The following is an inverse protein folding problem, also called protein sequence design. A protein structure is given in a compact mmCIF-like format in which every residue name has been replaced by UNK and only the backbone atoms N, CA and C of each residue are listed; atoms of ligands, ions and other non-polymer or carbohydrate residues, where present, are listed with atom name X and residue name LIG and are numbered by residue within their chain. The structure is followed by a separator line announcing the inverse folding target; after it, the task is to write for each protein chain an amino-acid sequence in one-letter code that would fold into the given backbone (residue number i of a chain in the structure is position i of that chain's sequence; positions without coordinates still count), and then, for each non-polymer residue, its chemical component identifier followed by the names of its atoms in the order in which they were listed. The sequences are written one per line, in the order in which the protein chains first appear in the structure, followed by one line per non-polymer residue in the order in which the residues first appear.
data_IF_959762682892
#
_entry.id   IF_959762682892
#
_cell.length_a   1.000
_cell.length_b   1.000
_cell.length_c   1.000
_cell.angle_alpha   90.00
_cell.angle_beta   90.00
_cell.angle_gamma   90.00
#
_symmetry.space_group_name_H-M   'P 1'
#
loop_
_entity.id
_entity.type
_entity.pdbx_description
1 polymer ?
#
# COMPACT_ATOMS: atom_id res chain seq x y z
N UNK A 1 -10.09 -24.95 -22.55
CA UNK A 1 -10.33 -24.08 -21.01
C UNK A 1 -11.84 -24.13 -21.17
N UNK A 2 -12.50 -25.00 -20.77
CA UNK A 2 -13.69 -25.14 -20.47
C UNK A 2 -14.75 -24.57 -20.39
N UNK A 3 -14.09 -23.60 -19.17
CA UNK A 3 -14.73 -22.19 -18.82
C UNK A 3 -15.00 -21.51 -20.00
N UNK A 4 -14.37 -21.51 -20.65
CA UNK A 4 -14.84 -20.53 -22.40
C UNK A 4 -16.19 -21.29 -22.77
N UNK A 5 -16.05 -22.46 -22.73
CA UNK A 5 -17.83 -22.71 -24.06
C UNK A 5 -18.66 -22.94 -23.19
N UNK A 6 -18.92 -22.70 -21.45
CA UNK A 6 -19.86 -22.36 -21.11
C UNK A 6 -20.07 -20.75 -20.80
N UNK A 7 -19.45 -19.76 -21.52
CA UNK A 7 -19.51 -18.63 -21.31
C UNK A 7 -18.70 -17.86 -20.76
N UNK A 8 -18.30 -18.06 -20.04
CA UNK A 8 -17.06 -17.73 -19.22
C UNK A 8 -15.58 -17.20 -19.42
N UNK A 9 -15.27 -16.36 -20.52
CA UNK A 9 -13.69 -16.84 -21.40
C UNK A 9 -12.91 -16.24 -20.71
N UNK A 10 -13.26 -15.24 -19.42
CA UNK A 10 -12.59 -14.57 -18.20
C UNK A 10 -12.10 -15.59 -16.86
N UNK A 11 -12.48 -16.67 -17.20
CA UNK A 11 -12.79 -17.33 -15.61
C UNK A 11 -11.29 -17.91 -15.60
N UNK A 12 -10.75 -17.17 -14.54
CA UNK A 12 -9.37 -17.82 -14.10
C UNK A 12 -9.57 -19.17 -13.60
N UNK A 13 -8.74 -19.82 -13.86
CA UNK A 13 -8.43 -21.21 -13.24
C UNK A 13 -6.50 -21.44 -12.67
N UNK A 14 -7.04 -21.44 -10.78
CA UNK A 14 -5.76 -21.77 -10.49
C UNK A 14 -5.81 -23.40 -9.52
N UNK A 15 -4.64 -23.90 -10.19
CA UNK A 15 -4.63 -25.02 -8.99
C UNK A 15 -4.38 -24.78 -7.77
N UNK A 16 -5.01 -24.92 -6.98
CA UNK A 16 -4.29 -24.14 -5.21
C UNK A 16 -3.76 -25.53 -4.28
N UNK A 17 -3.75 -27.01 -5.24
CA UNK A 17 -2.99 -28.28 -4.46
C UNK A 17 -3.09 -29.58 -5.86
N UNK A 18 -2.59 -30.13 -5.02
CA UNK A 18 -2.95 -32.05 -6.12
C UNK A 18 -4.41 -32.04 -6.71
N UNK A 19 -5.33 -31.64 -5.55
CA UNK A 19 -6.95 -32.45 -5.56
C UNK A 19 -7.78 -31.51 -5.93
N UNK A 20 -6.74 -29.95 -5.61
CA UNK A 20 -8.29 -28.47 -5.87
C UNK A 20 -7.88 -27.37 -6.45
N UNK A 21 -8.78 -27.28 -7.13
CA UNK A 21 -9.14 -25.98 -8.09
C UNK A 21 -9.87 -24.62 -8.03
N UNK A 22 -8.99 -23.36 -7.94
CA UNK A 22 -10.00 -22.33 -7.80
C UNK A 22 -10.62 -21.78 -8.63
N UNK A 23 -11.89 -21.71 -9.14
CA UNK A 23 -12.18 -21.07 -10.21
C UNK A 23 -13.06 -20.16 -9.86
N UNK A 24 -12.28 -18.69 -11.01
CA UNK A 24 -12.87 -17.31 -10.27
C UNK A 24 -13.67 -16.83 -12.08
N UNK A 25 -14.89 -16.75 -11.53
CA UNK A 25 -15.43 -16.04 -12.74
C UNK A 25 -16.30 -14.46 -12.37
N UNK A 26 -16.75 -14.18 -13.26
CA UNK A 26 -17.73 -13.02 -12.60
C UNK A 26 -19.14 -13.62 -12.19
N UNK A 27 -19.72 -12.79 -11.90
CA UNK A 27 -20.76 -13.17 -10.99
C UNK A 27 -21.57 -13.93 -11.78
N UNK A 28 -22.08 -15.03 -10.96
CA UNK A 28 -23.05 -15.90 -11.81
C UNK A 28 -24.47 -15.51 -11.74
N UNK A 29 -25.00 -15.55 -12.78
CA UNK A 29 -26.73 -15.60 -12.52
C UNK A 29 -27.23 -16.35 -11.41
N UNK A 30 -27.98 -16.19 -10.41
CA UNK A 30 -28.95 -16.80 -9.95
C UNK A 30 -29.99 -17.34 -10.65
N UNK A 31 -30.73 -18.73 -10.02
CA UNK A 31 -32.06 -18.90 -10.57
C UNK A 31 -33.10 -18.16 -10.14
N UNK A 32 -33.93 -17.51 -11.79
CA UNK A 32 -35.12 -16.75 -11.16
C UNK A 32 -36.52 -17.77 -11.60
N UNK A 33 -36.67 -18.48 -10.55
CA UNK A 33 -38.22 -19.32 -10.82
C UNK A 33 -37.40 -21.22 -11.11
N UNK A 34 -37.93 -21.54 -12.27
CA UNK A 34 -37.89 -23.20 -12.71
C UNK A 34 -36.40 -23.44 -13.45
N UNK A 35 -35.68 -22.15 -13.81
CA UNK A 35 -34.38 -22.40 -14.23
C UNK A 35 -33.21 -22.58 -13.23
N UNK A 36 -32.81 -23.59 -13.89
CA UNK A 36 -31.00 -24.10 -13.03
C UNK A 36 -30.40 -22.99 -13.02
N UNK A 37 -30.02 -22.86 -11.72
CA UNK A 37 -28.46 -21.70 -11.48
C UNK A 37 -27.40 -21.98 -12.80
N UNK A 38 -26.73 -20.94 -12.76
CA UNK A 38 -25.95 -21.02 -13.80
C UNK A 38 -24.74 -22.05 -13.66
N UNK A 39 -24.39 -21.77 -11.70
CA UNK A 39 -23.60 -22.70 -11.24
C UNK A 39 -24.01 -23.68 -11.09
N UNK A 40 -24.60 -24.71 -11.09
CA UNK A 40 -25.59 -25.65 -11.40
C UNK A 40 -25.55 -26.08 -12.28
N UNK A 41 -25.75 -25.64 -13.79
CA UNK A 41 -25.25 -26.18 -14.73
C UNK A 41 -23.37 -26.22 -14.82
N UNK A 42 -22.41 -25.26 -14.25
CA UNK A 42 -21.46 -25.20 -14.87
C UNK A 42 -20.42 -26.63 -13.65
N UNK A 43 -21.50 -26.95 -12.37
CA UNK A 43 -20.99 -27.89 -11.99
C UNK A 43 -20.82 -29.48 -12.15
N UNK A 44 -22.60 -29.08 -13.10
CA UNK A 44 -22.62 -30.97 -13.23
C UNK A 44 -21.77 -30.88 -14.92
N UNK A 45 -21.51 -29.91 -15.49
CA UNK A 45 -20.39 -30.29 -16.86
C UNK A 45 -19.32 -30.54 -16.38
N UNK A 46 -18.57 -30.04 -15.37
CA UNK A 46 -17.50 -29.97 -14.78
C UNK A 46 -17.28 -31.39 -13.89
N UNK A 47 -18.36 -31.80 -13.44
CA UNK A 47 -18.08 -33.17 -12.97
C UNK A 47 -18.31 -33.97 -13.81
N UNK A 48 -19.16 -33.86 -14.95
CA UNK A 48 -19.43 -35.00 -16.16
C UNK A 48 -17.77 -35.30 -17.10
N UNK A 49 -16.98 -33.85 -17.03
CA UNK A 49 -15.95 -34.14 -17.70
C UNK A 49 -15.08 -33.69 -17.21
N UNK A 50 -14.49 -33.58 -15.88
CA UNK A 50 -13.22 -33.43 -15.20
C UNK A 50 -13.38 -34.52 -14.43
N UNK A 51 -14.03 -34.81 -13.17
CA UNK A 51 -13.63 -35.39 -12.56
C UNK A 51 -14.98 -34.93 -11.43
N UNK A 52 -15.38 -36.34 -10.10
CA UNK A 52 -16.09 -36.24 -9.33
C UNK A 52 -15.77 -35.18 -8.80
N UNK A 53 -16.71 -34.26 -8.16
CA UNK A 53 -16.43 -32.95 -7.01
C UNK A 53 -16.84 -33.61 -5.56
N UNK A 54 -16.10 -33.79 -4.77
CA UNK A 54 -16.01 -34.60 -3.10
C UNK A 54 -16.44 -33.44 -2.45
N UNK A 55 -16.29 -32.00 -2.81
CA UNK A 55 -17.00 -30.88 -1.75
C UNK A 55 -16.60 -29.56 -3.03
N UNK A 56 -17.58 -28.18 -2.98
CA UNK A 56 -17.80 -27.45 -3.53
C UNK A 56 -18.22 -26.34 -2.47
N UNK A 57 -17.11 -25.56 -2.37
CA UNK A 57 -17.26 -23.76 -1.52
C UNK A 57 -17.13 -23.14 -2.77
N UNK A 58 -18.45 -22.36 -2.50
CA UNK A 58 -19.13 -21.18 -3.34
C UNK A 58 -18.58 -20.03 -2.65
N UNK A 59 -18.32 -19.02 -3.18
CA UNK A 59 -18.40 -17.44 -2.17
C UNK A 59 -18.14 -16.38 -3.58
N UNK A 60 -19.58 -15.77 -3.16
CA UNK A 60 -19.74 -14.47 -3.92
C UNK A 60 -19.71 -13.26 -3.80
N UNK A 61 -18.53 -12.66 -4.05
CA UNK A 61 -18.88 -11.13 -3.87
C UNK A 61 -19.00 -9.89 -4.88
N UNK A 62 -20.78 -9.65 -3.89
CA UNK A 62 -21.54 -8.59 -4.94
C UNK A 62 -20.65 -7.30 -5.65
N UNK A 63 -20.96 -6.95 -6.52
CA UNK A 63 -20.31 -5.79 -6.86
C UNK A 63 -20.52 -4.09 -6.06
N UNK A 64 -21.47 -4.54 -5.31
CA UNK A 64 -21.92 -3.41 -4.50
C UNK A 64 -21.07 -4.04 -3.11
N UNK A 65 -20.59 -4.59 -2.40
CA UNK A 65 -20.08 -5.06 -1.60
C UNK A 65 -18.54 -4.79 -1.88
N UNK A 66 -18.08 -5.26 -2.93
CA UNK A 66 -16.33 -4.31 -3.15
C UNK A 66 -16.24 -2.75 -3.31
N UNK A 67 -17.56 -2.16 -4.00
CA UNK A 67 -17.19 -0.95 -3.52
C UNK A 67 -17.56 -0.16 -2.79
N UNK A 68 -18.25 -0.90 -1.46
CA UNK A 68 -17.88 -0.52 -0.31
C UNK A 68 -17.26 -0.61 0.53
N UNK A 69 -16.37 -1.86 0.26
CA UNK A 69 -15.38 -1.91 0.87
C UNK A 69 -14.33 -1.14 0.57
N UNK A 70 -14.52 -0.71 -0.79
CA UNK A 70 -13.45 0.16 -1.45
C UNK A 70 -13.24 1.55 -0.63
N UNK A 71 -14.74 2.14 -0.86
CA UNK A 71 -15.11 3.62 -0.01
C UNK A 71 -14.70 3.37 1.46
N UNK A 72 -15.26 2.39 2.12
CA UNK A 72 -14.71 1.85 3.57
C UNK A 72 -12.97 2.56 3.59
N UNK A 73 -12.81 1.45 3.03
CA UNK A 73 -11.44 1.55 3.38
C UNK A 73 -10.64 3.27 3.09
N UNK A 74 -11.59 3.49 2.16
CA UNK A 74 -10.65 5.01 1.85
C UNK A 74 -10.73 6.40 3.42
N UNK A 75 -12.12 5.85 3.67
CA UNK A 75 -12.40 6.77 5.04
C UNK A 75 -11.30 6.38 6.31
N UNK A 76 -11.09 4.77 6.31
CA UNK A 76 -10.20 4.28 7.55
C UNK A 76 -8.78 5.09 6.53
N UNK A 77 -9.13 4.72 6.04
CA UNK A 77 -7.10 5.04 6.01
C UNK A 77 -7.33 6.96 6.47
N UNK A 78 -8.18 7.68 5.76
CA UNK A 78 -8.16 9.10 6.23
C UNK A 78 -8.29 9.21 7.55
N UNK A 79 -9.22 8.71 8.23
CA UNK A 79 -9.41 8.71 9.88
C UNK A 79 -8.23 7.98 10.80
N UNK A 80 -7.56 7.26 9.86
CA UNK A 80 -6.36 6.91 10.52
C UNK A 80 -4.95 8.01 10.07
N UNK A 81 -5.05 8.41 9.03
CA UNK A 81 -4.71 9.25 9.00
C UNK A 81 -4.24 10.77 9.99
N UNK A 82 -5.37 11.53 10.22
CA UNK A 82 -5.96 12.42 10.83
C UNK A 82 -5.44 11.61 12.38
N UNK A 83 -5.58 10.87 12.93
CA UNK A 83 -5.33 10.00 14.36
C UNK A 83 -3.66 10.35 14.37
N UNK A 84 -2.99 9.87 13.27
CA UNK A 84 -1.74 9.55 13.45
C UNK A 84 -1.22 11.28 13.56
N UNK A 85 -1.99 11.85 12.39
CA UNK A 85 -1.42 13.62 12.82
C UNK A 85 -1.65 14.48 14.22
N UNK A 86 -2.59 13.92 14.96
CA UNK A 86 -3.00 14.47 16.12
C UNK A 86 -2.26 14.10 17.18
N UNK A 87 -1.97 12.10 17.03
CA UNK A 87 -1.23 11.90 17.20
C UNK A 87 0.47 12.29 17.84
N UNK A 88 0.70 12.04 16.76
CA UNK A 88 2.43 12.58 16.83
C UNK A 88 2.58 14.25 16.64
N UNK A 89 1.92 15.00 16.68
CA UNK A 89 1.84 16.38 16.83
C UNK A 89 1.67 16.42 18.86
N UNK A 90 0.77 15.65 19.38
CA UNK A 90 0.91 15.52 20.77
C UNK A 90 1.98 14.86 21.44
N UNK A 91 2.66 13.81 20.93
CA UNK A 91 3.59 12.99 21.25
C UNK A 91 4.74 13.80 21.12
N UNK A 92 4.91 14.67 20.27
CA UNK A 92 6.20 15.77 20.33
C UNK A 92 6.14 17.19 20.31
N UNK A 93 5.07 17.54 21.09
CA UNK A 93 4.53 18.95 21.01
C UNK A 93 5.72 19.34 21.81
N UNK A 94 6.60 19.02 22.43
CA UNK A 94 8.22 19.34 23.79
C UNK A 94 9.07 19.69 22.09
N UNK A 95 9.23 19.06 20.93
CA UNK A 95 9.81 19.53 20.23
C UNK A 95 9.50 20.76 19.38
N UNK A 96 9.97 21.61 18.97
CA UNK A 96 9.95 22.81 17.90
C UNK A 96 9.68 22.71 16.81
N UNK A 97 8.27 23.17 16.09
CA UNK A 97 7.39 23.27 15.16
C UNK A 97 6.66 21.48 14.98
N UNK A 98 6.36 20.81 16.06
CA UNK A 98 5.41 19.87 16.11
C UNK A 98 4.89 19.18 15.17
N UNK A 99 3.95 20.13 14.47
CA UNK A 99 3.36 19.21 13.80
C UNK A 99 3.91 19.15 12.54
N UNK A 100 5.19 19.29 11.96
CA UNK A 100 5.78 19.55 11.03
C UNK A 100 6.28 17.52 10.55
N UNK A 101 6.61 17.10 11.82
CA UNK A 101 6.58 15.83 11.85
C UNK A 101 5.51 15.14 11.62
N UNK A 102 3.95 15.48 12.03
CA UNK A 102 3.29 14.92 11.76
C UNK A 102 2.69 14.42 10.08
N UNK A 103 2.85 16.03 9.14
CA UNK A 103 2.57 16.32 8.38
C UNK A 103 3.81 14.99 7.06
N UNK A 104 4.94 15.75 7.94
CA UNK A 104 6.02 14.54 7.37
C UNK A 104 5.60 13.04 7.00
N UNK A 105 5.15 12.23 8.49
CA UNK A 105 4.99 11.26 8.15
C UNK A 105 2.95 10.57 7.30
N UNK A 106 2.29 11.66 7.16
CA UNK A 106 1.68 11.57 6.41
C UNK A 106 2.09 11.47 5.10
N UNK A 107 3.09 12.66 5.03
CA UNK A 107 3.72 11.88 3.57
C UNK A 107 4.23 10.88 2.72
N UNK A 108 5.19 10.51 3.96
CA UNK A 108 5.69 9.31 3.65
C UNK A 108 4.32 8.01 3.57
N UNK A 109 3.15 8.04 4.32
CA UNK A 109 2.31 7.10 4.67
C UNK A 109 1.49 7.59 3.03
N UNK A 110 1.22 8.51 2.61
CA UNK A 110 0.68 8.38 1.11
C UNK A 110 1.93 8.08 0.11
N UNK A 111 3.14 8.34 0.12
CA UNK A 111 4.40 8.04 -0.89
C UNK A 111 4.07 6.41 -0.74
N UNK A 112 3.95 5.60 0.58
CA UNK A 112 4.19 4.26 0.80
C UNK A 112 2.80 3.53 -0.24
N UNK A 113 1.87 4.27 0.25
CA UNK A 113 0.40 3.56 -0.04
C UNK A 113 0.33 4.05 -1.99
N UNK A 114 1.19 4.72 -2.34
CA UNK A 114 0.73 4.94 -3.53
C UNK A 114 2.41 3.50 -4.34
N UNK A 115 2.70 3.66 -3.82
CA UNK A 115 4.18 3.25 -4.45
C UNK A 115 3.60 1.53 -4.57
N UNK A 116 2.94 0.89 -3.20
CA UNK A 116 2.22 -0.20 -3.17
C UNK A 116 1.08 -0.92 -4.05
N UNK A 117 0.75 0.14 -4.39
CA UNK A 117 -0.52 0.39 -5.46
C UNK A 117 -0.29 0.27 -6.80
N UNK A 118 0.91 1.25 -6.88
CA UNK A 118 1.44 1.17 -8.48
C UNK A 118 2.02 -0.06 -9.04
N UNK A 119 3.04 -0.82 -7.83
CA UNK A 119 3.79 -2.20 -8.02
C UNK A 119 2.57 -3.39 -7.84
N UNK A 120 1.55 -3.36 -7.24
CA UNK A 120 0.33 -4.25 -7.60
C UNK A 120 -0.54 -4.08 -8.94
N UNK A 121 -0.54 -2.52 -9.64
CA UNK A 121 -0.77 -2.40 -11.03
C UNK A 121 -0.01 -3.10 -11.72
N UNK A 122 0.95 -3.23 -11.81
CA UNK A 122 2.07 -3.86 -12.66
C UNK A 122 1.65 -5.10 -12.55
N UNK A 123 2.13 -5.95 -10.71
CA UNK A 123 1.89 -7.21 -10.75
C UNK A 123 0.50 -7.85 -11.14
N UNK A 124 -0.82 -6.56 -11.28
CA UNK A 124 -1.99 -7.37 -11.70
C UNK A 124 -1.73 -7.99 -13.08
N UNK A 125 -0.91 -6.62 -14.06
CA UNK A 125 -1.40 -7.00 -15.64
C UNK A 125 -0.12 -8.08 -15.75
N UNK A 126 1.07 -8.40 -15.29
CA UNK A 126 1.85 -9.36 -15.27
C UNK A 126 1.65 -10.81 -14.93
N UNK A 127 1.29 -10.65 -14.08
CA UNK A 127 1.07 -11.81 -13.26
C UNK A 127 -0.36 -12.29 -12.41
N UNK A 128 -1.35 -11.74 -13.57
CA UNK A 128 -2.90 -11.46 -12.79
C UNK A 128 -3.51 -11.89 -11.31
N UNK A 129 -2.45 -11.09 -10.47
CA UNK A 129 -2.66 -10.88 -9.52
C UNK A 129 -4.06 -9.61 -8.83
N UNK A 130 -4.85 -10.35 -8.15
CA UNK A 130 -6.04 -9.75 -8.33
C UNK A 130 -5.96 -8.53 -7.19
N UNK A 131 -6.88 -7.30 -7.19
CA UNK A 131 -6.89 -6.34 -6.24
C UNK A 131 -8.26 -7.15 -5.60
N UNK A 132 -8.32 -7.65 -4.72
CA UNK A 132 -9.30 -8.33 -3.95
C UNK A 132 -9.79 -7.46 -2.43
N UNK A 133 -10.48 -7.78 -1.56
CA UNK A 133 -10.84 -7.17 0.35
C UNK A 133 -9.41 -7.67 0.83
N UNK A 134 -8.97 -8.61 0.58
CA UNK A 134 -7.67 -9.17 1.23
C UNK A 134 -6.39 -8.03 0.99
N UNK A 135 -6.45 -7.73 0.02
CA UNK A 135 -5.28 -6.95 -0.93
C UNK A 135 -5.33 -5.32 -0.08
N UNK A 136 -6.90 -4.97 0.42
CA UNK A 136 -7.27 -3.42 0.75
C UNK A 136 -7.10 -4.22 2.39
N UNK A 137 -7.22 -4.74 3.07
CA UNK A 137 -6.88 -4.84 4.14
C UNK A 137 -5.21 -5.06 4.51
N UNK A 138 -4.45 -5.92 3.54
CA UNK A 138 -3.02 -5.70 3.62
C UNK A 138 -2.86 -4.05 3.22
N UNK A 139 -3.08 -3.48 2.74
CA UNK A 139 -3.03 -1.67 2.74
C UNK A 139 -3.04 -1.00 3.78
N UNK A 140 -4.34 -1.52 4.35
CA UNK A 140 -4.17 -0.68 5.98
C UNK A 140 -3.14 -1.28 7.13
N UNK A 141 -2.85 -2.86 6.56
CA UNK A 141 -1.97 -3.06 7.69
C UNK A 141 -0.31 -2.03 7.38
N UNK A 142 -0.20 -2.08 6.28
CA UNK A 142 1.17 -1.58 5.40
C UNK A 142 1.21 -0.40 6.29
N UNK A 143 -0.37 0.47 5.71
CA UNK A 143 0.14 1.89 6.82
C UNK A 143 0.44 2.09 8.03
N UNK A 144 -0.26 1.31 8.70
CA UNK A 144 0.44 1.19 10.12
C UNK A 144 1.87 0.68 10.38
N UNK A 145 2.08 -0.13 9.43
CA UNK A 145 3.21 -0.87 9.93
C UNK A 145 4.43 0.74 9.70
N UNK A 146 4.60 1.10 8.31
CA UNK A 146 5.20 2.44 7.83
C UNK A 146 5.34 3.66 8.71
N UNK A 147 3.76 3.79 9.41
CA UNK A 147 4.23 5.21 10.41
C UNK A 147 4.44 4.38 11.63
N UNK A 148 4.86 3.24 12.26
CA UNK A 148 5.47 3.16 13.45
C UNK A 148 7.36 2.78 13.07
N UNK A 149 7.98 2.60 11.81
CA UNK A 149 9.02 3.16 11.52
C UNK A 149 9.31 4.16 11.60
N UNK A 150 8.34 5.10 11.11
CA UNK A 150 8.40 6.62 10.76
C UNK A 150 8.72 7.18 12.60
N UNK A 151 8.03 6.85 12.98
CA UNK A 151 7.76 7.06 14.47
C UNK A 151 8.75 7.21 15.53
N UNK A 152 9.91 5.62 15.36
CA UNK A 152 10.88 5.67 15.69
C UNK A 152 12.28 6.54 15.38
N UNK A 153 12.09 6.80 13.86
CA UNK A 153 13.30 7.80 13.53
C UNK A 153 12.83 9.16 13.80
N UNK A 154 11.88 9.58 13.84
CA UNK A 154 11.15 10.93 14.58
C UNK A 154 11.61 11.17 16.33
N UNK A 155 11.24 10.09 17.11
CA UNK A 155 11.26 10.29 18.16
C UNK A 155 12.91 10.36 18.69
N UNK A 156 14.03 9.30 17.93
CA UNK A 156 15.60 9.98 17.96
C UNK A 156 15.79 11.43 17.54
N UNK A 157 15.11 11.87 16.18
CA UNK A 157 15.31 13.23 15.74
C UNK A 157 15.04 14.27 16.82
N UNK A 158 13.94 13.88 17.26
CA UNK A 158 12.99 14.79 18.18
C UNK A 158 14.01 14.94 19.28
N UNK A 159 14.02 13.75 20.27
CA UNK A 159 15.46 13.19 20.72
C UNK A 159 16.63 14.41 20.70
N UNK A 160 16.99 14.55 19.77
CA UNK A 160 18.98 15.03 19.62
C UNK A 160 18.40 16.49 19.66
N UNK A 161 17.42 16.94 18.46
CA UNK A 161 16.65 17.88 18.81
C UNK A 161 16.71 18.90 20.25
N UNK A 162 16.30 18.46 20.83
CA UNK A 162 16.18 18.83 22.16
C UNK A 162 17.61 18.80 22.91
N UNK A 163 18.36 17.69 22.58
CA UNK A 163 19.56 17.66 23.64
C UNK A 163 20.89 18.37 23.13
N UNK A 164 20.87 19.00 21.85
CA UNK A 164 21.74 19.72 21.06
C UNK A 164 21.05 20.80 20.48
N UNK A 165 20.68 21.51 21.07
CA UNK A 165 20.05 23.06 20.23
C UNK A 165 20.81 23.86 19.35
N UNK A 166 22.29 23.32 19.98
CA UNK A 166 23.55 24.15 19.42
C UNK A 166 24.01 23.92 17.55
N UNK A 167 23.80 22.34 17.62
CA UNK A 167 23.43 22.18 16.40
C UNK A 167 22.83 22.37 15.31
N UNK A 168 23.20 22.02 13.88
CA UNK A 168 22.25 22.24 13.01
C UNK A 168 21.62 21.22 12.70
N UNK A 169 20.10 21.45 12.36
CA UNK A 169 19.01 20.40 12.17
C UNK A 169 18.83 19.38 11.37
N UNK A 170 19.70 19.51 10.01
CA UNK A 170 20.34 18.70 9.35
C UNK A 170 21.37 17.59 9.62
N UNK A 171 21.81 17.88 10.33
CA UNK A 171 23.29 17.31 11.09
C UNK A 171 22.52 16.10 12.09
N UNK A 172 21.63 16.96 13.17
CA UNK A 172 20.58 16.41 14.06
C UNK A 172 19.75 15.00 12.92
N UNK A 173 18.92 15.16 11.86
CA UNK A 173 18.43 14.06 11.60
C UNK A 173 19.62 13.21 10.99
N UNK A 174 20.71 13.53 10.36
CA UNK A 174 21.49 12.83 9.51
C UNK A 174 21.90 12.26 11.03
N UNK A 175 22.36 12.66 12.47
CA UNK A 175 22.74 11.36 13.20
C UNK A 175 21.54 10.85 13.94
N UNK A 176 20.13 10.93 13.88
CA UNK A 176 19.40 10.40 14.27
C UNK A 176 19.19 9.20 13.64
N UNK A 177 19.14 9.31 12.19
CA UNK A 177 19.37 8.40 11.14
C UNK A 177 20.27 6.94 10.95
N UNK A 178 21.19 7.95 11.30
CA UNK A 178 22.55 6.74 11.68
C UNK A 178 22.35 5.61 13.01
N UNK A 179 21.98 6.50 14.18
CA UNK A 179 21.62 5.78 15.12
C UNK A 179 20.47 4.74 14.85
N UNK A 180 19.19 5.08 14.69
CA UNK A 180 18.10 4.20 14.15
C UNK A 180 17.93 3.26 12.97
N UNK A 181 19.36 3.29 12.14
CA UNK A 181 18.85 2.78 10.75
C UNK A 181 19.13 1.00 11.05
N UNK A 182 19.86 0.17 11.94
CA UNK A 182 20.40 -0.43 12.69
C UNK A 182 18.89 -1.12 13.40
N UNK A 183 17.96 -0.38 14.35
CA UNK A 183 16.86 -1.49 14.36
C UNK A 183 15.62 -0.96 13.45
N UNK A 184 15.57 -0.10 13.06
CA UNK A 184 14.76 -0.23 11.71
C UNK A 184 14.66 -1.66 10.31
N UNK A 185 16.13 -1.73 10.36
CA UNK A 185 16.70 -2.83 9.64
C UNK A 185 16.40 -4.54 9.75
N UNK A 186 16.73 -4.30 11.08
CA UNK A 186 16.22 -5.28 12.10
C UNK A 186 14.92 -6.08 12.22
N UNK A 187 14.51 -4.84 12.33
CA UNK A 187 12.64 -4.41 12.87
C UNK A 187 12.09 -5.48 11.28
N UNK A 188 12.58 -5.09 10.55
CA UNK A 188 12.30 -5.11 9.25
C UNK A 188 12.20 -6.43 8.84
N UNK A 189 13.76 -6.29 8.76
CA UNK A 189 14.19 -7.97 8.48
C UNK A 189 13.55 -9.33 9.03
N UNK A 190 13.32 -9.02 10.27
CA UNK A 190 12.61 -10.04 11.03
C UNK A 190 11.34 -10.10 11.06
N UNK A 191 10.46 -8.92 10.66
CA UNK A 191 9.08 -9.22 10.19
C UNK A 191 9.36 -9.81 9.07
N UNK A 192 10.34 -9.85 7.76
CA UNK A 192 10.28 -10.20 6.17
C UNK A 192 10.20 -11.46 6.46
N UNK A 193 11.16 -12.12 7.52
CA UNK A 193 11.61 -13.15 7.57
C UNK A 193 10.48 -14.54 7.84
N UNK A 194 9.84 -13.75 8.63
CA UNK A 194 8.09 -14.35 9.18
C UNK A 194 7.04 -14.41 8.09
N UNK A 195 7.13 -12.79 7.26
CA UNK A 195 6.06 -13.12 6.15
C UNK A 195 6.70 -14.08 5.21
N UNK A 196 8.14 -14.07 4.55
CA UNK A 196 8.59 -15.29 3.72
C UNK A 196 8.05 -16.59 4.18
N UNK A 197 8.39 -16.98 5.12
CA UNK A 197 8.40 -18.44 5.81
C UNK A 197 6.59 -18.44 5.29
N UNK A 198 5.84 -17.77 6.01
CA UNK A 198 4.64 -17.81 5.25
C UNK A 198 4.27 -18.15 3.97
N UNK A 199 4.67 -17.40 3.67
CA UNK A 199 4.72 -17.19 2.08
C UNK A 199 5.20 -18.81 1.38
N UNK A 200 6.08 -19.51 1.70
CA UNK A 200 6.21 -20.82 1.50
C UNK A 200 5.38 -21.38 1.87
N UNK A 201 5.09 -21.23 3.31
CA UNK A 201 4.68 -22.67 3.92
C UNK A 201 2.91 -22.50 4.02
N UNK A 202 2.20 -21.16 3.79
CA UNK A 202 0.84 -20.64 3.99
C UNK A 202 0.17 -21.45 2.50
N UNK A 203 -0.98 -21.15 2.83
CA UNK A 203 -2.06 -21.46 1.88
C UNK A 203 -2.61 -20.33 0.74
N UNK A 204 -2.91 -20.65 -0.24
CA UNK A 204 -2.97 -19.35 -1.17
C UNK A 204 -4.07 -18.80 -1.05
N UNK A 205 -4.84 -18.87 -0.10
CA UNK A 205 -5.83 -17.41 0.20
C UNK A 205 -5.21 -16.80 0.61
N UNK A 206 -4.43 -16.16 1.26
CA UNK A 206 -3.33 -15.29 2.83
C UNK A 206 -2.24 -15.01 1.67
N UNK A 207 -1.95 -15.67 0.42
CA UNK A 207 -0.72 -15.28 -0.51
C UNK A 207 -0.67 -13.55 -0.97
N UNK A 208 -1.89 -13.30 -1.24
CA UNK A 208 -2.05 -11.72 -2.08
C UNK A 208 -2.03 -10.58 -0.83
N UNK A 209 -2.56 -11.08 0.32
CA UNK A 209 -1.90 -10.58 1.79
C UNK A 209 -0.54 -10.14 2.19
N UNK A 210 0.11 -11.26 2.09
CA UNK A 210 1.80 -11.44 2.26
C UNK A 210 2.10 -10.92 1.28
N UNK A 211 2.05 -10.94 0.42
CA UNK A 211 2.79 -10.09 -0.77
C UNK A 211 2.74 -8.61 -0.62
N UNK A 212 1.39 -8.22 -0.38
CA UNK A 212 1.02 -6.72 -0.14
C UNK A 212 1.91 -6.34 1.13
N UNK A 213 1.65 -7.05 2.50
CA UNK A 213 2.47 -6.58 3.37
C UNK A 213 3.88 -6.88 3.22
N UNK A 214 4.57 -7.84 2.80
CA UNK A 214 6.43 -7.78 2.41
C UNK A 214 6.32 -6.58 1.54
N UNK A 215 5.82 -6.61 0.65
CA UNK A 215 6.07 -5.04 -0.16
C UNK A 215 6.33 -3.85 0.47
N UNK A 216 4.99 -3.56 1.29
CA UNK A 216 4.66 -2.77 2.22
C UNK A 216 6.04 -2.35 3.35
N UNK A 217 6.48 -3.60 3.67
CA UNK A 217 7.31 -3.56 4.70
C UNK A 217 8.58 -2.76 4.25
N UNK A 218 9.04 -3.49 3.17
CA UNK A 218 10.50 -2.77 2.17
C UNK A 218 10.31 -1.63 2.03
N UNK A 219 9.02 -0.78 1.46
CA UNK A 219 8.94 0.71 0.97
C UNK A 219 8.70 1.41 2.23
N UNK A 220 8.06 0.96 3.67
CA UNK A 220 7.85 1.87 4.78
C UNK A 220 9.43 1.72 5.29
N UNK A 221 10.18 0.87 5.50
CA UNK A 221 11.34 0.83 5.54
C UNK A 221 12.27 1.97 4.86
N UNK A 222 12.28 1.57 3.95
CA UNK A 222 12.74 2.71 3.25
C UNK A 222 12.34 4.27 3.58
N UNK A 223 11.09 4.39 2.93
CA UNK A 223 10.56 5.56 3.44
C UNK A 223 10.75 6.43 4.25
N UNK A 224 10.61 5.80 5.82
CA UNK A 224 11.21 6.17 7.10
C UNK A 224 12.69 7.04 7.39
N UNK A 225 12.86 6.44 6.26
CA UNK A 225 14.89 7.16 6.37
C UNK A 225 15.01 8.03 5.41
N UNK A 226 14.36 7.74 3.97
CA UNK A 226 15.14 8.39 3.09
C UNK A 226 13.71 9.53 2.88
N UNK A 227 12.57 8.96 2.86
CA UNK A 227 11.62 10.65 2.86
C UNK A 227 11.23 11.11 3.43
N UNK A 228 10.14 10.44 4.81
CA UNK A 228 9.81 11.17 5.99
C UNK A 228 10.86 12.37 6.60
N UNK A 229 11.96 11.90 6.92
CA UNK A 229 13.48 12.46 7.51
C UNK A 229 13.82 13.66 6.57
N UNK A 230 13.54 13.18 5.10
CA UNK A 230 14.36 14.53 4.46
C UNK A 230 13.17 15.12 4.20
N UNK A 231 12.03 15.36 3.78
CA UNK A 231 10.69 15.54 3.71
C UNK A 231 10.83 16.91 5.01
N UNK A 232 10.96 16.41 6.28
CA UNK A 232 11.31 17.45 7.10
C UNK A 232 12.69 18.29 7.69
N UNK A 233 13.78 18.31 6.97
CA UNK A 233 15.03 18.53 6.78
C UNK A 233 14.74 19.72 5.42
N UNK A 234 13.59 19.58 4.26
CA UNK A 234 14.04 20.03 3.12
C UNK A 234 12.74 21.43 3.74
N UNK A 235 11.84 21.02 4.23
CA UNK A 235 10.78 22.03 4.87
C UNK A 235 11.59 23.08 5.87
N UNK A 236 12.46 22.53 7.05
CA UNK A 236 13.76 23.49 7.64
C UNK A 236 14.00 24.38 6.84
N UNK A 237 15.07 24.24 6.17
CA UNK A 237 15.60 24.99 5.17
C UNK A 237 14.93 25.91 4.72
N UNK A 238 13.58 25.99 4.35
CA UNK A 238 12.54 26.56 3.34
C UNK A 238 12.90 26.74 2.19
N UNK A 239 13.28 25.28 1.63
CA UNK A 239 13.74 25.06 0.18
C UNK A 239 12.76 25.20 -0.52
N UNK A 240 11.49 24.70 -0.22
CA UNK A 240 10.33 24.73 -0.68
C UNK A 240 9.56 26.49 -1.39
N UNK A 241 10.03 27.07 -0.66
CA UNK A 241 9.67 28.62 -1.13
C UNK A 241 10.90 28.95 -1.98
N UNK A 242 11.41 28.44 -2.30
CA UNK A 242 13.11 28.74 -3.01
C UNK A 242 12.92 28.20 -4.56
N UNK A 243 12.66 26.73 -4.68
CA UNK A 243 11.97 25.90 -5.17
C UNK A 243 10.93 26.35 -6.33
N UNK A 244 9.56 27.23 -5.77
CA UNK A 244 8.85 27.66 -6.25
C UNK A 244 8.90 28.80 -6.98
N UNK A 245 10.17 29.87 -6.40
CA UNK A 245 10.33 31.09 -7.13
C UNK A 245 11.36 30.46 -8.41
N UNK A 246 12.13 29.50 -7.98
CA UNK A 246 12.61 29.18 -9.55
C UNK A 246 12.18 28.99 -10.44
N UNK A 247 10.87 27.72 -9.98
CA UNK A 247 10.33 26.91 -11.34
C UNK A 247 9.06 28.43 -11.57
N UNK A 248 8.66 29.76 -11.14
CA UNK A 248 8.26 30.77 -11.51
C UNK A 248 9.23 31.93 -12.15
N UNK A 249 10.11 31.88 -11.81
CA UNK A 249 11.11 32.52 -12.49
C UNK A 249 11.63 31.69 -13.89
N UNK A 250 12.08 31.19 -14.08
CA UNK A 250 11.52 29.97 -14.96
C UNK A 250 10.53 30.23 -16.19
N UNK A 251 9.74 30.03 -15.67
CA UNK A 251 8.44 30.40 -16.52
C UNK A 251 8.10 31.69 -16.70
N UNK A 252 8.36 32.64 -16.33
CA UNK A 252 8.29 34.47 -16.79
C UNK A 252 9.28 34.57 -17.81
N UNK A 253 10.46 34.27 -17.57
CA UNK A 253 11.94 34.30 -18.56
C UNK A 253 11.50 33.52 -19.79
N UNK A 254 11.07 32.33 -19.74
CA UNK A 254 10.32 31.32 -21.15
C UNK A 254 9.56 32.42 -22.02
N UNK A 255 8.45 33.21 -21.17
CA UNK A 255 7.65 33.50 -22.03
C UNK A 255 7.70 34.76 -22.20
N UNK A 256 8.50 35.26 -21.79
CA UNK A 256 9.10 36.72 -22.04
C UNK A 256 10.17 36.69 -23.51
N UNK A 257 10.91 35.74 -23.54
CA UNK A 257 11.50 35.77 -24.68
C UNK A 257 10.81 34.94 -25.26
N UNK A 258 9.40 34.56 -25.62
CA UNK A 258 8.39 34.27 -26.62
C UNK A 258 8.14 35.41 -27.38
N UNK A 259 7.85 35.98 -26.30
CA UNK A 259 6.63 37.62 -26.66
C UNK A 259 7.92 38.31 -27.51
N UNK A 260 9.05 38.52 -27.17
CA UNK A 260 10.25 39.53 -28.04
C UNK A 260 10.60 38.92 -29.17
N UNK A 261 10.40 37.14 -29.26
CA UNK A 261 10.19 36.88 -30.80
C UNK A 261 9.31 36.79 -31.92
N UNK A 262 8.15 37.31 -31.37
CA UNK A 262 7.02 37.75 -32.14
C UNK A 262 6.70 39.25 -32.13
N UNK A 263 7.34 40.33 -31.59
CA UNK A 263 7.28 41.62 -32.07
C UNK A 263 8.98 41.64 -32.53
#
# INVERSE_FOLDING_TARGET
NRMSGLGHPEALVQSTGRESVLIRTKVLRESSGQQESERQSIQRDLEKTVAPIDSLAYDSISPIIASETVRNAFFAMLAASVFILLYIWYAFRRAPKAYRYGISAIVALIHDTLIVLGLFSILGRVFSIEVNATFIIGILTVAGYSVNDTIVVFDRIRENVIKHPERSFTSLVNTSIVETIGRSLNTSLTTLLVLLAMLLIGGASIRGLLLVVAIGVIVGTYSSIFIASQFLVIWDRKEFGRAFRLGRRASSVSLQSILNLIS
#
